data_IF_213876499076
#
_entry.id   IF_213876499076
#
_cell.length_a   1.000
_cell.length_b   1.000
_cell.length_c   1.000
_cell.angle_alpha   90.00
_cell.angle_beta   90.00
_cell.angle_gamma   90.00
#
_symmetry.space_group_name_H-M   'P 1'
#
loop_
_entity.id
_entity.type
_entity.pdbx_description
1 polymer ?
#
# COMPACT_ATOMS: atom_id res chain seq x y z
N UNK A 1 9.22 -20.25 -12.06
CA UNK A 1 8.40 -20.64 -12.78
C UNK A 1 6.99 -21.08 -11.76
N UNK A 2 7.40 -21.06 -10.29
CA UNK A 2 6.49 -21.30 -9.41
C UNK A 2 5.59 -19.97 -9.03
N UNK A 3 5.87 -19.03 -9.13
CA UNK A 3 4.87 -17.95 -8.86
C UNK A 3 4.26 -17.31 -9.68
N UNK A 4 4.37 -17.68 -11.09
CA UNK A 4 3.39 -17.15 -12.73
C UNK A 4 2.02 -18.05 -12.38
N UNK A 5 1.61 -18.94 -11.71
CA UNK A 5 0.04 -19.82 -11.63
C UNK A 5 -0.03 -20.24 -10.76
N UNK A 6 -0.16 -19.71 -9.46
CA UNK A 6 -0.19 -20.06 -8.19
C UNK A 6 -2.20 -20.50 -8.47
N UNK A 7 -2.84 -19.22 -9.15
CA UNK A 7 -4.06 -19.40 -9.09
C UNK A 7 -4.59 -20.94 -9.41
N UNK A 8 -3.40 -21.44 -10.38
CA UNK A 8 -4.01 -22.82 -10.66
C UNK A 8 -4.53 -23.80 -9.55
N UNK A 9 -3.59 -23.56 -8.48
CA UNK A 9 -3.48 -24.62 -7.10
C UNK A 9 -4.11 -23.86 -5.96
N UNK A 10 -4.01 -22.60 -5.83
CA UNK A 10 -5.09 -21.54 -4.95
C UNK A 10 -6.22 -21.06 -5.13
N UNK A 11 -7.42 -21.51 -5.23
CA UNK A 11 -8.76 -21.18 -5.58
C UNK A 11 -9.08 -19.70 -5.72
N UNK A 12 -8.36 -19.00 -4.51
CA UNK A 12 -8.84 -18.07 -3.59
C UNK A 12 -7.52 -16.13 -4.32
N UNK A 13 -6.58 -17.11 -4.69
CA UNK A 13 -5.52 -16.87 -5.60
C UNK A 13 -6.01 -16.10 -7.50
N UNK A 14 -6.38 -14.39 -7.27
CA UNK A 14 -6.84 -14.24 -8.84
C UNK A 14 -5.59 -14.37 -9.93
N UNK A 15 -6.08 -14.94 -10.88
CA UNK A 15 -5.22 -15.02 -12.36
C UNK A 15 -4.93 -13.84 -12.66
N UNK A 16 -4.85 -12.84 -12.39
CA UNK A 16 -4.86 -11.44 -12.52
C UNK A 16 -3.57 -10.38 -11.16
N UNK A 17 -2.58 -9.72 -11.61
CA UNK A 17 -2.00 -8.87 -10.85
C UNK A 17 -2.50 -7.54 -10.87
N UNK A 18 -3.81 -7.50 -10.83
CA UNK A 18 -4.49 -6.05 -10.84
C UNK A 18 -4.29 -5.51 -9.67
N UNK A 19 -4.20 -5.70 -8.13
CA UNK A 19 -4.43 -5.31 -6.70
C UNK A 19 -2.76 -4.86 -6.76
N UNK A 20 -1.61 -5.52 -7.48
CA UNK A 20 0.11 -5.10 -7.33
C UNK A 20 -0.29 -3.84 -8.85
N UNK A 21 -0.55 -4.06 -9.73
CA UNK A 21 -1.02 -3.10 -10.37
C UNK A 21 -1.29 -1.46 -9.70
N UNK A 22 -2.32 -1.78 -8.83
CA UNK A 22 -3.14 -0.32 -8.59
C UNK A 22 -2.18 0.08 -7.12
N UNK A 23 -1.93 -0.86 -6.56
CA UNK A 23 -0.90 -0.14 -5.82
C UNK A 23 0.37 0.53 -6.23
N UNK A 24 0.95 0.26 -7.07
CA UNK A 24 2.29 0.62 -7.60
C UNK A 24 2.17 2.23 -8.30
N UNK A 25 0.22 2.43 -8.55
CA UNK A 25 0.10 3.50 -9.42
C UNK A 25 -0.01 5.10 -8.59
N UNK A 26 0.21 4.81 -7.67
CA UNK A 26 -0.06 5.99 -6.98
C UNK A 26 1.95 6.57 -6.93
N UNK A 27 2.82 5.92 -6.96
CA UNK A 27 4.45 6.13 -7.37
C UNK A 27 4.15 6.98 -8.23
N UNK A 28 3.62 5.79 -9.63
CA UNK A 28 3.82 6.83 -10.72
C UNK A 28 2.95 8.23 -10.92
N UNK A 29 1.68 8.53 -10.36
CA UNK A 29 0.82 9.61 -9.94
C UNK A 29 2.19 10.74 -9.59
N UNK A 30 2.61 10.34 -8.61
CA UNK A 30 3.11 11.10 -7.60
C UNK A 30 4.72 11.59 -8.38
N UNK A 31 5.21 10.63 -9.27
CA UNK A 31 6.32 11.08 -10.61
C UNK A 31 6.04 11.79 -11.12
N UNK A 32 4.55 11.62 -12.13
CA UNK A 32 4.71 12.24 -13.05
C UNK A 32 3.94 13.53 -12.83
N UNK A 33 2.83 13.87 -12.00
CA UNK A 33 1.56 14.27 -11.97
C UNK A 33 1.44 15.39 -10.85
N UNK A 34 2.11 14.43 -9.73
CA UNK A 34 1.76 15.55 -8.09
C UNK A 34 3.29 15.62 -7.70
N UNK A 35 4.44 16.80 -8.67
CA UNK A 35 5.41 17.28 -8.68
C UNK A 35 6.97 16.47 -8.39
N UNK A 36 6.69 15.23 -8.75
CA UNK A 36 7.76 13.96 -8.62
C UNK A 36 8.77 14.11 -7.43
N UNK A 37 9.57 13.63 -7.00
CA UNK A 37 10.45 13.53 -5.88
C UNK A 37 11.74 14.55 -6.50
N UNK A 38 12.26 15.41 -5.05
CA UNK A 38 13.34 15.96 -5.24
C UNK A 38 14.89 14.75 -4.93
N UNK A 39 14.45 14.07 -3.85
CA UNK A 39 15.48 12.99 -3.44
C UNK A 39 14.98 12.17 -2.92
N UNK A 40 15.74 10.85 -2.89
CA UNK A 40 15.64 9.05 -2.45
C UNK A 40 14.89 9.52 -1.37
N UNK A 41 15.50 10.31 -0.55
CA UNK A 41 14.85 10.30 0.90
C UNK A 41 13.48 10.34 1.07
N UNK A 42 13.03 11.78 -0.08
CA UNK A 42 11.22 11.87 -0.37
C UNK A 42 10.78 10.58 -0.95
N UNK A 43 11.08 10.52 -1.85
CA UNK A 43 10.50 9.36 -2.27
C UNK A 43 10.37 7.92 -1.31
N UNK A 44 11.65 7.80 -0.25
CA UNK A 44 11.31 6.31 0.49
C UNK A 44 10.36 6.82 1.30
N UNK A 45 10.73 8.15 1.98
CA UNK A 45 9.38 8.45 3.26
C UNK A 45 7.80 8.67 2.76
N UNK A 46 7.81 8.78 1.24
CA UNK A 46 6.48 8.50 0.58
C UNK A 46 6.09 7.42 0.46
N UNK A 47 6.57 6.34 0.22
CA UNK A 47 6.32 4.14 0.01
C UNK A 47 6.37 4.11 1.41
N UNK A 48 6.91 4.84 2.35
CA UNK A 48 6.34 4.34 3.51
C UNK A 48 5.44 4.53 4.16
N UNK A 49 4.98 5.63 3.97
CA UNK A 49 3.41 6.60 4.42
C UNK A 49 2.43 5.47 3.95
N UNK A 50 2.78 5.27 2.64
CA UNK A 50 1.79 4.84 1.25
C UNK A 50 1.42 3.22 1.82
N UNK A 51 2.60 2.71 2.24
CA UNK A 51 2.06 1.14 2.38
C UNK A 51 1.49 1.29 3.64
N UNK A 52 1.70 1.93 4.55
CA UNK A 52 1.04 2.05 5.67
C UNK A 52 -0.57 2.48 5.37
N UNK A 53 -0.99 3.09 4.31
CA UNK A 53 -2.16 3.66 3.82
C UNK A 53 -2.62 2.34 3.26
N UNK A 54 -2.02 1.87 2.54
CA UNK A 54 -2.67 0.62 1.54
C UNK A 54 -3.26 -0.36 2.50
N UNK A 55 -1.97 -0.75 3.60
CA UNK A 55 -2.60 -2.18 4.70
C UNK A 55 -3.31 -1.71 5.12
N UNK A 56 -3.60 -0.12 5.85
CA UNK A 56 -4.85 0.00 6.29
C UNK A 56 -6.06 -0.21 5.49
N UNK A 57 -6.29 0.33 4.23
CA UNK A 57 -7.36 0.26 3.58
C UNK A 57 -7.21 -1.22 3.39
N UNK A 58 -6.64 -2.25 3.16
CA UNK A 58 -6.87 -3.87 3.15
C UNK A 58 -7.50 -4.50 3.80
N UNK A 59 -7.31 -3.82 5.19
CA UNK A 59 -7.86 -4.57 6.64
C UNK A 59 -9.04 -3.89 6.99
N UNK A 60 -9.94 -2.94 5.97
CA UNK A 60 -10.94 -2.57 6.10
C UNK A 60 -10.93 -1.30 6.79
N UNK A 61 -10.15 -0.83 7.79
CA UNK A 61 -9.76 0.54 8.37
C UNK A 61 -9.86 1.86 8.74
N UNK A 62 -10.73 2.44 9.00
CA UNK A 62 -10.49 4.12 8.98
C UNK A 62 -8.80 4.57 8.77
N UNK A 63 -8.65 5.32 7.20
CA UNK A 63 -7.12 5.43 7.11
C UNK A 63 -7.21 7.06 8.20
N UNK A 64 -7.57 7.40 8.31
CA UNK A 64 -7.26 9.02 9.19
C UNK A 64 -7.28 8.50 10.73
N UNK A 65 -7.91 7.18 11.43
CA UNK A 65 -7.77 7.21 12.57
C UNK A 65 -6.70 6.59 12.71
N UNK A 66 -6.37 5.55 12.30
CA UNK A 66 -4.82 4.47 11.94
C UNK A 66 -4.05 5.35 11.94
N UNK A 67 -3.94 6.39 10.95
CA UNK A 67 -2.60 7.60 10.98
C UNK A 67 -2.36 8.14 12.35
N UNK A 68 -3.62 8.75 13.03
CA UNK A 68 -3.81 9.54 14.15
C UNK A 68 -3.68 8.18 15.53
N UNK A 69 -3.66 7.18 15.00
CA UNK A 69 -2.80 6.15 16.17
C UNK A 69 -1.62 6.30 15.85
N UNK A 70 -0.98 5.73 14.75
CA UNK A 70 0.38 5.80 14.65
C UNK A 70 1.41 7.02 14.90
N UNK A 71 0.58 8.35 14.24
CA UNK A 71 1.39 9.29 15.17
C UNK A 71 1.41 9.74 16.32
N UNK A 72 0.46 9.26 17.39
CA UNK A 72 0.39 8.81 19.11
C UNK A 72 1.11 7.85 19.48
N UNK A 73 1.72 6.99 18.87
CA UNK A 73 2.48 5.40 19.29
C UNK A 73 1.32 4.56 19.85
N UNK A 74 0.13 4.64 19.70
CA UNK A 74 -0.89 4.05 20.55
C UNK A 74 -1.56 2.84 19.44
N UNK A 75 -1.21 1.31 19.91
CA UNK A 75 -1.91 0.64 19.97
C UNK A 75 -2.99 0.86 18.80
N UNK A 76 -4.04 -0.08 18.07
CA UNK A 76 -5.16 -0.46 17.65
C UNK A 76 -5.67 -0.90 19.10
N UNK A 77 -7.23 -0.24 19.15
CA UNK A 77 -8.03 -0.92 20.00
C UNK A 77 -8.40 -2.20 19.95
N UNK A 78 -8.25 -3.02 20.32
CA UNK A 78 -9.18 -4.10 20.18
C UNK A 78 -10.62 -4.32 20.77
N UNK A 79 -11.12 -4.56 19.95
CA UNK A 79 -13.06 -4.60 20.44
C UNK A 79 -12.84 -6.26 21.19
#
# INVERSE_FOLDING_TARGET
RENLFPFLFVKDVPSDNNASERAIRNLKVKQKISGQFKTEKAAQNFAIIRSVIDTTIKNGMNVLEAMALLAKLKPQPVD
#
